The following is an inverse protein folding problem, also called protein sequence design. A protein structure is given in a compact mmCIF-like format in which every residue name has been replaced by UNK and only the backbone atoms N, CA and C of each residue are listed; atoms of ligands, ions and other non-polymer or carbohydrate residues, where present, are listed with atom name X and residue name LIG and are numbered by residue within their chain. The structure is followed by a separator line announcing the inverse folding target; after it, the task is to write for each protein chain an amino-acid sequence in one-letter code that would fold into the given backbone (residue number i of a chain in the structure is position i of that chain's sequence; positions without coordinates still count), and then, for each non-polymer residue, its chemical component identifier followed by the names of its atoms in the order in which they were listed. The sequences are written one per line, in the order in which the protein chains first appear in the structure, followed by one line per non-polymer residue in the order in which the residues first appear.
data_IF_582906994875
#
_entry.id   IF_582906994875
#
_cell.length_a   1.000
_cell.length_b   1.000
_cell.length_c   1.000
_cell.angle_alpha   90.00
_cell.angle_beta   90.00
_cell.angle_gamma   90.00
#
_symmetry.space_group_name_H-M   'P 1'
#
loop_
_entity.id
_entity.type
_entity.pdbx_description
1 polymer ?
#
# COMPACT_ATOMS: atom_id res chain seq x y z
N UNK A 1 -10.20 -30.17 21.33
CA UNK A 1 -11.17 -29.86 21.17
C UNK A 1 -10.81 -28.48 21.25
N UNK A 2 -11.11 -27.32 20.43
CA UNK A 2 -10.29 -26.40 19.38
C UNK A 2 -9.65 -25.39 20.35
N UNK A 3 -8.89 -24.59 20.06
CA UNK A 3 -7.60 -24.06 20.16
C UNK A 3 -8.63 -22.11 19.90
N UNK A 4 -8.26 -21.85 21.32
CA UNK A 4 -8.51 -19.96 21.89
C UNK A 4 -7.10 -19.37 21.53
N UNK A 5 -7.21 -19.00 20.35
CA UNK A 5 -5.63 -17.85 20.06
C UNK A 5 -6.74 -16.96 19.06
N UNK A 6 -7.47 -15.82 19.42
CA UNK A 6 -8.46 -15.23 19.01
C UNK A 6 -7.53 -13.74 19.22
N UNK A 7 -6.43 -13.85 18.38
CA UNK A 7 -5.45 -12.51 18.36
C UNK A 7 -5.53 -12.03 17.03
N UNK A 8 -5.67 -12.24 16.00
CA UNK A 8 -5.39 -11.73 14.46
C UNK A 8 -6.56 -11.33 13.95
N UNK A 9 -7.10 -9.97 14.27
CA UNK A 9 -8.06 -9.93 13.08
C UNK A 9 -7.66 -8.73 12.21
N UNK A 10 -7.36 -9.10 10.99
CA UNK A 10 -7.10 -8.87 10.09
C UNK A 10 -6.85 -7.28 9.56
N UNK A 11 -6.02 -6.54 9.22
CA UNK A 11 -5.31 -5.59 8.44
C UNK A 11 -4.09 -5.44 8.08
N UNK A 12 -3.42 -6.21 7.31
CA UNK A 12 -1.91 -6.02 6.16
C UNK A 12 -2.09 -5.24 5.64
N UNK A 13 -0.69 -4.25 6.34
CA UNK A 13 -0.35 -3.51 5.77
C UNK A 13 0.84 -3.53 4.52
N UNK A 14 0.62 -4.29 3.74
CA UNK A 14 1.71 -4.32 2.54
C UNK A 14 1.83 -3.11 1.85
N UNK A 15 2.54 -2.56 1.87
CA UNK A 15 3.39 -1.60 1.02
C UNK A 15 4.12 -2.23 0.33
N UNK A 16 2.90 -2.11 -1.60
CA UNK A 16 3.12 -2.58 -2.48
C UNK A 16 4.69 -1.69 -3.22
N UNK A 17 5.70 -2.18 -3.05
CA UNK A 17 6.73 -1.72 -3.64
C UNK A 17 6.86 -1.34 -5.16
N UNK A 18 6.10 -0.29 -5.85
CA UNK A 18 6.06 0.17 -6.96
C UNK A 18 6.97 1.12 -7.51
N UNK A 19 8.48 0.44 -7.14
CA UNK A 19 9.52 1.67 -7.55
C UNK A 19 10.92 0.73 -7.36
N UNK A 20 11.81 0.92 -8.63
CA UNK A 20 12.66 0.10 -8.59
C UNK A 20 14.24 0.26 -7.64
N UNK A 21 14.13 1.65 -6.97
CA UNK A 21 14.66 2.41 -6.11
C UNK A 21 14.95 2.68 -4.32
N UNK A 22 14.40 1.06 -4.07
CA UNK A 22 14.73 0.89 -2.66
C UNK A 22 16.29 0.63 -2.55
N UNK A 23 17.41 0.90 -2.02
CA UNK A 23 18.41 0.75 -1.62
C UNK A 23 18.34 -0.57 -0.45
N UNK A 24 18.89 -1.68 -1.35
CA UNK A 24 18.65 -2.94 -0.23
C UNK A 24 19.84 -2.64 1.36
N UNK A 25 20.16 -1.58 1.52
CA UNK A 25 20.83 -0.58 2.54
C UNK A 25 19.94 -0.49 3.72
N UNK A 26 18.73 -0.13 3.39
CA UNK A 26 18.03 0.42 3.95
C UNK A 26 17.38 -0.33 5.34
N UNK A 27 17.12 -1.67 4.63
CA UNK A 27 17.22 -2.78 6.56
C UNK A 27 15.74 -3.03 6.62
N UNK A 28 15.25 -2.63 5.40
CA UNK A 28 13.74 -3.21 5.70
C UNK A 28 13.41 -4.07 5.01
N UNK A 29 14.16 -5.02 3.84
CA UNK A 29 13.83 -5.81 3.31
C UNK A 29 13.33 -6.91 4.02
N UNK A 30 13.43 -7.33 5.29
CA UNK A 30 12.70 -8.27 5.97
C UNK A 30 11.25 -7.79 6.41
N UNK A 31 10.38 -6.76 6.32
CA UNK A 31 9.71 -6.40 6.48
C UNK A 31 8.53 -6.12 5.92
N UNK A 32 8.60 -6.41 4.62
CA UNK A 32 7.66 -7.31 2.85
C UNK A 32 7.25 -8.46 3.45
N UNK A 33 6.15 -8.75 3.13
CA UNK A 33 5.49 -10.09 3.70
C UNK A 33 5.67 -10.72 1.40
N UNK A 34 5.55 -9.10 0.65
CA UNK A 34 5.73 -9.52 -0.87
C UNK A 34 6.42 -8.17 -1.91
N UNK A 35 6.58 -8.21 -2.50
CA UNK A 35 7.32 -7.30 -3.70
C UNK A 35 6.52 -7.61 -4.77
N UNK A 36 5.90 -6.28 -5.47
CA UNK A 36 5.79 -6.45 -6.53
C UNK A 36 5.89 -5.17 -7.58
N UNK A 37 6.61 -6.05 -8.63
CA UNK A 37 7.51 -5.47 -9.94
C UNK A 37 7.07 -4.76 -10.60
N UNK A 38 6.21 -3.54 -11.33
CA UNK A 38 5.95 -3.27 -12.70
C UNK A 38 5.89 -4.53 -14.06
N UNK A 39 7.29 -4.23 -14.03
CA UNK A 39 7.82 -5.18 -14.89
C UNK A 39 7.47 -6.50 -15.08
N UNK A 40 7.43 -6.79 -14.10
CA UNK A 40 7.61 -8.37 -14.08
C UNK A 40 5.82 -8.93 -14.07
N UNK A 41 5.16 -7.76 -13.69
CA UNK A 41 3.94 -8.09 -14.01
C UNK A 41 3.37 -7.61 -15.58
N UNK A 42 3.63 -6.44 -16.04
CA UNK A 42 3.24 -6.39 -17.47
C UNK A 42 2.27 -5.01 -16.90
N UNK A 43 1.92 -4.92 -16.04
CA UNK A 43 0.82 -3.98 -15.53
C UNK A 43 1.37 -2.49 -14.72
N UNK A 44 0.95 -1.76 -15.17
CA UNK A 44 1.27 -0.61 -14.54
C UNK A 44 -0.08 0.95 -14.20
N UNK A 45 0.55 1.28 -13.03
CA UNK A 45 -0.76 2.40 -12.08
C UNK A 45 -1.33 2.85 -13.15
N UNK A 46 -2.33 3.92 -13.52
CA UNK A 46 -3.45 3.26 -12.69
C UNK A 46 -4.24 1.98 -12.77
N UNK A 47 -3.98 1.20 -13.31
CA UNK A 47 -4.01 -0.56 -13.44
C UNK A 47 -4.83 -0.59 -11.72
N UNK A 48 -6.17 -0.78 -11.63
CA UNK A 48 -6.41 -1.75 -10.39
C UNK A 48 -6.17 -3.18 -10.07
N UNK A 49 -5.70 -3.71 -11.39
CA UNK A 49 -5.67 -5.14 -11.20
C UNK A 49 -4.19 -5.30 -10.35
N UNK A 50 -3.32 -4.33 -10.33
CA UNK A 50 -1.91 -4.71 -9.90
C UNK A 50 -1.66 -4.95 -7.93
N UNK A 51 -2.84 -4.20 -7.22
CA UNK A 51 -3.17 -3.99 -6.50
C UNK A 51 -3.85 -5.29 -5.95
N UNK A 52 -5.10 -5.56 -6.78
CA UNK A 52 -5.52 -7.28 -6.72
C UNK A 52 -5.02 -8.26 -6.87
N UNK A 53 -3.75 -8.59 -7.45
CA UNK A 53 -3.19 -9.58 -7.70
C UNK A 53 -2.09 -9.11 -6.72
N UNK A 54 -1.74 -8.56 -6.02
CA UNK A 54 -1.14 -8.19 -4.70
C UNK A 54 -1.94 -8.55 -3.40
N UNK A 55 -2.99 -8.10 -3.06
CA UNK A 55 -4.02 -8.94 -2.23
C UNK A 55 -4.49 -10.43 -2.43
N UNK A 56 -4.59 -10.60 -3.91
CA UNK A 56 -4.79 -12.06 -3.74
C UNK A 56 -3.18 -13.03 -3.58
N UNK A 57 -2.39 -12.81 -4.00
CA UNK A 57 -1.31 -13.72 -3.39
C UNK A 57 -1.00 -13.75 -2.30
N UNK A 58 -1.52 -12.24 -1.60
CA UNK A 58 -1.03 -12.62 0.14
C UNK A 58 -2.18 -13.15 0.89
N UNK A 59 -3.40 -13.13 -0.21
CA UNK A 59 -4.47 -14.27 0.41
C UNK A 59 -5.60 -13.11 1.50
N UNK A 60 -5.22 -12.04 0.97
CA UNK A 60 -5.98 -10.65 2.09
C UNK A 60 -7.04 -9.95 1.35
N UNK A 61 -8.28 -9.51 2.29
CA UNK A 61 -9.41 -8.58 0.97
C UNK A 61 -8.96 -7.03 0.63
N UNK A 62 -8.61 -6.98 -0.30
CA UNK A 62 -8.37 -5.48 -0.83
C UNK A 62 -9.30 -4.80 -0.01
N UNK A 63 -10.84 -4.64 0.65
CA UNK A 63 -10.92 -4.20 1.81
C UNK A 63 -10.20 -4.01 3.19
N UNK A 64 -9.81 -4.65 3.07
CA UNK A 64 -9.06 -4.45 4.00
C UNK A 64 -7.33 -4.19 4.30
N UNK A 65 -7.20 -3.58 3.08
CA UNK A 65 -5.62 -3.52 2.81
C UNK A 65 -5.16 -1.50 2.28
N UNK A 66 -4.11 -1.51 2.53
CA UNK A 66 -4.33 0.33 2.82
C UNK A 66 -3.04 0.01 1.31
N UNK A 67 -3.04 1.03 0.49
CA UNK A 67 -1.82 1.74 -0.18
C UNK A 67 -1.60 3.10 0.32
N UNK A 68 -0.34 2.89 -0.36
CA UNK A 68 0.35 4.16 0.42
C UNK A 68 1.53 4.47 -0.45
N UNK A 69 1.37 5.86 -1.48
CA UNK A 69 1.97 5.52 -2.33
C UNK A 69 2.18 7.47 -2.40
N UNK A 70 2.70 7.95 -3.91
CA UNK A 70 3.10 9.86 -3.64
C UNK A 70 2.58 10.30 -5.05
N UNK A 71 1.86 9.71 -5.71
CA UNK A 71 1.25 10.26 -6.67
C UNK A 71 -0.62 10.32 -6.99
N UNK A 72 -1.48 11.24 -6.84
CA UNK A 72 -2.95 11.53 -7.08
C UNK A 72 -3.14 10.75 -7.97
N UNK A 73 -2.61 10.92 -9.31
CA UNK A 73 -3.52 10.42 -10.87
C UNK A 73 -3.22 8.83 -10.85
N UNK A 74 -2.00 8.36 -9.99
CA UNK A 74 -1.72 6.97 -9.85
C UNK A 74 -1.82 6.08 -9.00
N UNK A 75 -1.39 6.50 -7.70
CA UNK A 75 -0.81 5.64 -6.52
C UNK A 75 -2.67 5.66 -5.75
N UNK A 76 -2.91 6.94 -5.52
CA UNK A 76 -4.60 7.03 -4.97
C UNK A 76 -5.72 6.51 -5.79
N UNK A 77 -5.52 6.67 -7.02
CA UNK A 77 -6.39 6.11 -8.45
C UNK A 77 -6.45 4.74 -8.21
N UNK A 78 -5.16 3.83 -8.38
CA UNK A 78 -5.38 2.75 -8.16
C UNK A 78 -5.78 2.06 -7.39
N UNK A 79 -5.45 2.62 -5.65
CA UNK A 79 -6.02 2.52 -4.15
C UNK A 79 -7.93 2.21 -5.16
N UNK A 80 -8.53 3.11 -5.34
CA UNK A 80 -9.64 3.56 -5.51
C UNK A 80 -9.98 2.94 -6.49
N UNK A 81 -9.80 2.30 -7.42
CA UNK A 81 -10.48 1.40 -8.41
C UNK A 81 -10.14 0.07 -7.88
N UNK A 82 -8.92 -0.37 -7.46
CA UNK A 82 -9.26 -1.62 -6.84
C UNK A 82 -10.24 -2.50 -5.56
N UNK A 83 -10.44 -0.79 -5.13
CA UNK A 83 -11.54 -1.32 -3.84
C UNK A 83 -10.69 -1.38 -2.07
N UNK A 84 -9.56 -0.80 -2.28
CA UNK A 84 -8.65 -0.66 -1.67
C UNK A 84 -9.36 0.27 0.31
N UNK A 85 -9.34 -0.70 0.90
CA UNK A 85 -9.78 0.43 2.57
C UNK A 85 -9.60 1.33 2.94
N UNK A 86 -8.36 1.97 1.86
CA UNK A 86 -7.29 3.50 2.16
C UNK A 86 -6.56 3.42 0.87
N UNK A 87 -6.25 4.68 0.78
CA UNK A 87 -5.58 5.51 0.12
C UNK A 87 -4.69 6.57 0.64
N UNK A 88 -3.61 5.98 0.92
CA UNK A 88 -2.59 7.44 1.74
C UNK A 88 -1.59 7.88 0.14
N UNK A 89 -1.79 9.45 0.79
CA UNK A 89 -0.45 9.98 -0.10
C UNK A 89 0.66 10.52 1.12
N UNK A 90 1.40 10.06 0.40
CA UNK A 90 2.95 10.20 1.54
C UNK A 90 3.59 11.46 0.21
N UNK A 91 3.65 12.24 0.83
CA UNK A 91 3.81 13.87 -0.24
C UNK A 91 5.13 13.66 -0.58
N UNK A 92 5.72 13.67 -1.93
CA UNK A 92 6.75 14.38 -2.66
C UNK A 92 7.05 15.36 -3.45
N UNK A 93 8.03 15.47 -4.51
CA UNK A 93 8.55 16.81 -4.88
C UNK A 93 7.82 16.13 -6.55
N UNK A 94 7.47 15.05 -6.57
CA UNK A 94 6.94 14.14 -7.56
C UNK A 94 4.85 14.08 -7.38
N UNK A 95 4.65 14.86 -6.55
CA UNK A 95 3.36 15.15 -6.08
C UNK A 95 2.42 15.70 -6.95
N UNK A 96 1.51 15.09 -7.86
CA UNK A 96 1.21 15.66 -8.87
C UNK A 96 -0.46 16.74 -8.01
N UNK A 97 -0.62 18.11 -8.61
CA UNK A 97 -1.40 18.79 -8.11
C UNK A 97 -2.74 18.27 -8.04
N UNK A 98 -2.97 17.49 -9.16
CA UNK A 98 -4.76 17.16 -9.31
C UNK A 98 -4.68 15.37 -9.45
N UNK A 99 -5.83 15.27 -8.84
CA UNK A 99 -6.16 13.87 -9.27
C UNK A 99 -6.94 13.23 -8.48
N UNK A 100 -6.81 11.95 -7.80
CA UNK A 100 -8.37 11.25 -7.02
C UNK A 100 -7.38 11.97 -5.56
N UNK A 101 -8.57 11.70 -4.70
CA UNK A 101 -8.62 12.32 -3.34
C UNK A 101 -7.99 11.30 -2.25
N UNK A 102 -6.94 11.55 -1.31
CA UNK A 102 -6.83 10.11 -0.64
C UNK A 102 -7.90 10.46 0.30
N UNK A 103 -7.49 9.24 1.47
CA UNK A 103 -8.10 9.20 2.65
C UNK A 103 -7.58 9.95 3.76
N UNK A 104 -6.16 10.04 3.48
CA UNK A 104 -5.32 10.57 4.50
C UNK A 104 -3.50 10.84 3.53
N UNK A 105 -2.95 12.33 4.26
CA UNK A 105 -2.00 12.25 3.38
C UNK A 105 -1.34 12.53 4.60
N UNK A 106 0.17 12.48 4.49
CA UNK A 106 1.15 12.06 5.08
C UNK A 106 2.30 13.21 4.76
N UNK A 107 3.19 13.83 5.47
CA UNK A 107 4.51 14.37 5.06
C UNK A 107 5.51 13.81 4.54
N UNK A 108 5.79 12.38 6.00
CA UNK A 108 7.05 11.90 5.66
C UNK A 108 6.47 10.26 6.45
N UNK A 109 7.47 9.40 6.60
CA UNK A 109 7.85 8.03 6.88
C UNK A 109 7.20 7.87 8.60
N UNK A 110 7.18 9.11 9.12
CA UNK A 110 7.39 9.30 10.67
C UNK A 110 5.43 9.79 10.96
N UNK A 111 5.03 10.51 10.28
CA UNK A 111 3.40 10.97 10.17
C UNK A 111 2.78 9.49 9.40
N UNK A 112 3.39 8.36 8.59
CA UNK A 112 2.81 7.26 8.55
C UNK A 112 2.79 6.54 9.38
N UNK A 113 3.56 6.32 10.24
CA UNK A 113 3.72 5.24 11.15
C UNK A 113 3.13 5.64 12.17
N UNK A 114 2.70 6.91 12.63
CA UNK A 114 1.88 7.31 13.64
C UNK A 114 0.20 7.34 13.02
N UNK A 115 0.10 7.79 11.83
CA UNK A 115 -1.56 7.10 11.39
C UNK A 115 -1.32 5.95 11.66
N UNK A 116 -0.65 5.03 11.37
CA UNK A 116 -0.37 3.21 11.17
C UNK A 116 -0.94 2.92 12.48
N UNK A 117 0.24 3.40 13.54
CA UNK A 117 -0.43 3.36 14.96
C UNK A 117 -1.62 3.81 15.53
N UNK A 118 -1.76 4.69 15.29
CA UNK A 118 -3.40 5.46 15.37
C UNK A 118 -4.52 4.14 15.33
N UNK A 119 -4.43 3.22 14.47
CA UNK A 119 -5.38 2.81 13.89
C UNK A 119 -5.65 1.31 13.97
N UNK A 120 -4.43 1.09 15.30
CA UNK A 120 -4.25 -0.17 16.24
C UNK A 120 -4.58 -0.15 17.77
#
# INVERSE_FOLDING_TARGET
MRSDRTWWRTIRVEVAHICPDVNPRAGVAGRFAARFYSDEQGIRKPNPELARRAAAALGVDPAGCWFVGDTRSRDVLVARRAGLGAAVLMRSPRTDPDGAEPDAEVADPRELHSLLAAHW
#
